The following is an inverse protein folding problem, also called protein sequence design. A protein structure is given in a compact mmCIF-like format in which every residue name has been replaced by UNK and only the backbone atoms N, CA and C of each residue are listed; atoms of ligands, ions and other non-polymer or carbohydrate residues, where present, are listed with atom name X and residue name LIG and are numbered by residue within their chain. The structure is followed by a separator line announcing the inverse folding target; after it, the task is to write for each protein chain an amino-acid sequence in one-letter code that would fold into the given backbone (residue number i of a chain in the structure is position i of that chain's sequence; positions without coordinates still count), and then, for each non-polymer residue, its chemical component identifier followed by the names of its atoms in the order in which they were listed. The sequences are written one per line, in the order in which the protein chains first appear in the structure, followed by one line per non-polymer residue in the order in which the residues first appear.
data_IF_598705410559
#
_entry.id   IF_598705410559
#
_cell.length_a   1.000
_cell.length_b   1.000
_cell.length_c   1.000
_cell.angle_alpha   90.00
_cell.angle_beta   90.00
_cell.angle_gamma   90.00
#
_symmetry.space_group_name_H-M   'P 1'
#
loop_
_entity.id
_entity.type
_entity.pdbx_description
1 polymer ?
#
# COMPACT_ATOMS: atom_id res chain seq x y z
N UNK A 1 16.49 -8.58 -3.80
CA UNK A 1 15.82 -9.00 -3.28
C UNK A 1 14.37 -7.81 -3.30
N UNK A 2 13.44 -8.59 -3.75
CA UNK A 2 11.85 -7.38 -3.44
C UNK A 2 11.31 -7.92 -2.11
N UNK A 3 11.82 -8.51 -1.29
CA UNK A 3 11.54 -8.24 0.10
C UNK A 3 11.84 -7.64 0.97
N UNK A 4 13.17 -6.97 0.49
CA UNK A 4 13.82 -6.06 1.31
C UNK A 4 13.18 -4.71 1.08
N UNK A 5 13.25 -4.27 -0.19
CA UNK A 5 12.63 -3.56 -0.62
C UNK A 5 11.27 -3.34 -0.42
N UNK A 6 10.78 -4.04 -0.19
CA UNK A 6 8.85 -4.05 -0.03
C UNK A 6 8.56 -3.57 0.93
N UNK A 7 10.02 -4.46 2.42
CA UNK A 7 9.61 -4.08 3.93
C UNK A 7 10.23 -2.62 3.98
N UNK A 8 11.14 -2.08 3.19
CA UNK A 8 11.55 -1.05 3.49
C UNK A 8 10.49 0.33 3.13
N UNK A 9 9.61 -0.08 1.90
CA UNK A 9 8.96 1.00 1.35
C UNK A 9 7.54 0.67 2.60
N UNK A 10 7.43 -0.76 3.19
CA UNK A 10 6.29 -0.45 4.49
C UNK A 10 6.65 0.04 5.58
N UNK A 11 7.95 -0.11 5.74
CA UNK A 11 8.17 0.92 6.76
C UNK A 11 7.99 2.50 6.72
N UNK A 12 8.66 2.92 5.17
CA UNK A 12 8.26 4.39 4.90
C UNK A 12 7.24 4.26 4.70
N UNK A 13 6.23 3.81 4.75
CA UNK A 13 4.48 4.16 4.71
C UNK A 13 4.18 3.96 5.83
N UNK A 14 4.64 3.18 6.93
CA UNK A 14 4.45 3.22 8.37
C UNK A 14 4.39 4.77 9.06
N UNK A 15 6.04 5.14 8.62
CA UNK A 15 6.58 6.37 9.03
C UNK A 15 6.27 7.84 8.37
N UNK A 16 5.45 7.56 7.20
CA UNK A 16 4.22 8.75 6.74
C UNK A 16 3.19 8.48 7.38
N UNK A 17 2.31 7.56 7.96
CA UNK A 17 1.89 7.22 8.86
C UNK A 17 1.62 8.21 9.94
N UNK A 18 2.70 7.42 10.62
CA UNK A 18 2.73 8.06 11.84
C UNK A 18 3.37 10.14 12.03
N UNK A 19 3.33 10.34 10.86
CA UNK A 19 4.11 12.12 10.57
C UNK A 19 2.37 12.58 10.41
N UNK A 20 1.44 12.20 10.30
CA UNK A 20 0.12 12.93 9.85
C UNK A 20 -0.96 11.88 10.35
N UNK A 21 -0.86 11.90 11.96
CA UNK A 21 -2.42 10.80 12.37
C UNK A 21 -3.20 11.78 12.22
N UNK A 22 -4.29 11.37 11.48
CA UNK A 22 -5.83 11.78 11.46
C UNK A 22 -6.15 12.76 9.96
N UNK A 23 -5.41 12.53 8.99
CA UNK A 23 -5.79 13.22 8.03
C UNK A 23 -5.43 12.12 7.20
N UNK A 24 -6.64 11.36 6.29
CA UNK A 24 -6.97 10.54 5.27
C UNK A 24 -6.14 9.59 5.17
N UNK A 25 -6.68 8.31 5.58
CA UNK A 25 -6.71 6.82 5.17
C UNK A 25 -5.17 5.99 4.81
N UNK A 26 -4.21 6.93 5.28
CA UNK A 26 -2.90 6.54 5.20
C UNK A 26 -2.72 5.13 6.38
N UNK A 27 -3.67 4.92 6.92
CA UNK A 27 -3.58 3.52 7.77
C UNK A 27 -3.87 2.07 7.23
N UNK A 28 -4.92 2.55 5.92
CA UNK A 28 -5.16 1.56 4.68
C UNK A 28 -3.83 1.18 3.74
N UNK A 29 -2.99 2.58 3.76
CA UNK A 29 -1.93 2.59 2.57
C UNK A 29 -0.77 1.31 3.83
N UNK A 30 -0.68 1.64 4.91
CA UNK A 30 0.09 0.56 5.77
C UNK A 30 -0.06 -0.66 5.65
N UNK A 31 -1.36 -1.10 5.98
CA UNK A 31 -1.75 -2.38 6.27
C UNK A 31 -1.73 -2.68 4.63
N UNK A 32 -2.07 -2.23 3.25
CA UNK A 32 -1.79 -2.94 2.17
C UNK A 32 -0.45 -3.13 1.66
N UNK A 33 0.63 -2.24 1.90
CA UNK A 33 2.03 -2.67 2.13
C UNK A 33 2.70 -3.47 2.93
N UNK A 34 2.17 -3.79 4.20
CA UNK A 34 2.77 -4.97 4.98
C UNK A 34 1.68 -6.18 4.37
N UNK A 35 0.59 -5.90 3.99
CA UNK A 35 0.19 -7.27 3.28
C UNK A 35 0.94 -7.84 1.95
N UNK A 36 0.95 -6.87 1.51
CA UNK A 36 1.99 -6.91 0.04
C UNK A 36 3.00 -8.01 0.39
N UNK A 37 3.73 -7.18 1.35
CA UNK A 37 5.25 -7.54 1.99
C UNK A 37 5.07 -9.00 2.45
N UNK A 38 3.82 -9.58 3.17
CA UNK A 38 3.57 -10.81 4.01
C UNK A 38 3.46 -11.79 2.87
N UNK A 39 2.55 -11.64 1.52
CA UNK A 39 2.20 -12.15 0.54
C UNK A 39 3.49 -12.87 -0.31
N UNK A 40 5.16 -11.56 -0.70
CA UNK A 40 6.00 -11.57 -1.63
C UNK A 40 6.84 -12.74 -0.02
N UNK A 41 6.73 -12.42 1.06
CA UNK A 41 7.64 -13.42 2.00
C UNK A 41 6.80 -14.50 1.68
N UNK A 42 5.58 -14.84 1.97
CA UNK A 42 5.36 -16.42 1.64
C UNK A 42 5.59 -16.99 0.22
N UNK A 43 5.51 -16.40 -0.78
CA UNK A 43 5.60 -16.77 -2.07
C UNK A 43 7.38 -17.13 -2.23
N UNK A 44 7.98 -16.38 -1.57
CA UNK A 44 9.71 -16.39 -1.90
C UNK A 44 10.07 -17.99 -0.73
N UNK A 45 8.98 -18.20 0.31
CA UNK A 45 9.49 -18.84 1.33
C UNK A 45 8.99 -20.28 1.06
N UNK A 46 8.32 -20.14 0.22
CA UNK A 46 7.61 -21.67 -0.61
C UNK A 46 8.44 -21.75 -1.53
N UNK A 47 8.66 -20.81 -2.77
CA UNK A 47 9.62 -21.17 -4.02
C UNK A 47 11.21 -21.56 -3.13
N UNK A 48 11.98 -20.89 -2.19
CA UNK A 48 12.86 -21.48 -1.48
C UNK A 48 12.99 -22.79 -1.42
N UNK A 49 11.87 -23.51 -0.46
CA UNK A 49 11.46 -24.85 0.09
C UNK A 49 11.13 -25.52 -1.39
N UNK A 50 10.70 -25.02 -2.24
CA UNK A 50 10.63 -26.18 -3.68
C UNK A 50 11.84 -26.54 -4.59
N UNK A 51 13.02 -25.10 -4.20
CA UNK A 51 14.01 -25.29 -5.34
C UNK A 51 15.23 -25.61 -4.26
N UNK A 52 14.46 -26.62 -3.17
CA UNK A 52 15.70 -27.32 -2.54
C UNK A 52 16.72 -26.57 -1.51
N UNK A 53 16.15 -25.33 -1.11
CA UNK A 53 16.89 -24.48 0.14
C UNK A 53 18.49 -23.81 -0.78
N UNK A 54 18.72 -24.59 -2.04
CA UNK A 54 19.96 -24.21 -2.74
C UNK A 54 20.16 -22.82 -2.81
N UNK A 55 19.22 -22.08 -2.98
CA UNK A 55 19.34 -20.73 -3.31
C UNK A 55 19.62 -19.42 -2.58
N UNK A 56 20.41 -18.39 -2.63
CA UNK A 56 20.55 -17.45 -1.91
C UNK A 56 19.50 -16.95 -1.76
N UNK A 57 19.30 -16.95 -0.02
CA UNK A 57 17.55 -16.48 0.02
C UNK A 57 17.47 -14.72 0.03
N UNK A 58 18.42 -14.21 -0.20
CA UNK A 58 18.71 -12.91 -0.23
C UNK A 58 19.40 -12.41 -1.41
N UNK A 59 19.16 -13.03 -2.64
CA UNK A 59 19.53 -12.51 -3.57
C UNK A 59 19.27 -10.64 -3.83
N UNK A 60 20.45 -10.35 -3.90
CA UNK A 60 20.73 -8.87 -4.36
C UNK A 60 20.87 -8.58 -5.52
N UNK A 61 20.68 -7.90 -6.26
CA UNK A 61 20.29 -7.53 -7.58
C UNK A 61 19.54 -6.90 -8.25
N UNK A 62 20.30 -6.56 -9.51
CA UNK A 62 19.00 -5.06 -10.03
C UNK A 62 18.04 -5.53 -10.62
N UNK A 63 17.90 -6.93 -11.20
CA UNK A 63 16.73 -7.05 -11.84
C UNK A 63 15.66 -7.29 -10.73
N UNK A 64 15.43 -8.17 -9.50
CA UNK A 64 15.05 -8.47 -8.66
C UNK A 64 14.42 -6.70 -8.07
N UNK A 65 15.04 -5.71 -8.41
CA UNK A 65 14.98 -4.59 -7.85
C UNK A 65 14.17 -3.48 -8.76
N UNK A 66 14.21 -3.81 -10.24
CA UNK A 66 13.38 -3.39 -10.83
C UNK A 66 12.09 -3.98 -10.63
N UNK A 67 11.51 -5.51 -10.67
CA UNK A 67 10.93 -5.71 -10.34
C UNK A 67 10.07 -5.69 -9.07
N UNK A 68 10.72 -5.23 -8.00
CA UNK A 68 10.50 -4.78 -6.86
C UNK A 68 9.56 -3.41 -7.29
N UNK A 69 10.07 -2.29 -7.94
CA UNK A 69 9.68 -1.38 -8.35
C UNK A 69 7.96 -1.25 -9.17
N UNK A 70 8.34 -2.27 -9.82
CA UNK A 70 6.99 -2.48 -11.07
C UNK A 70 5.98 -2.77 -10.04
N UNK A 71 6.04 -3.63 -9.02
CA UNK A 71 4.89 -4.11 -8.35
C UNK A 71 4.40 -2.89 -7.14
N UNK A 72 5.24 -2.26 -6.98
CA UNK A 72 5.03 -0.58 -5.51
C UNK A 72 4.19 0.24 -6.78
N UNK A 73 4.00 -0.10 -8.05
CA UNK A 73 3.13 1.35 -9.04
C UNK A 73 1.89 0.82 -8.81
N UNK A 74 1.34 -0.37 -9.20
CA UNK A 74 -0.26 -1.09 -9.16
C UNK A 74 -0.80 -0.38 -7.21
N UNK A 75 -0.06 -0.71 -6.34
CA UNK A 75 -0.62 -0.80 -5.49
C UNK A 75 -0.55 0.87 -4.85
N UNK A 76 0.28 1.98 -5.12
CA UNK A 76 -0.15 3.53 -5.27
C UNK A 76 -1.35 3.50 -6.20
N UNK A 77 -1.16 2.91 -7.52
CA UNK A 77 -2.38 3.25 -8.28
C UNK A 77 -3.81 2.69 -7.13
N UNK A 78 -4.38 1.62 -6.93
CA UNK A 78 -5.32 1.27 -5.99
C UNK A 78 -5.44 2.47 -4.95
N UNK A 79 -4.37 2.74 -3.98
CA UNK A 79 -4.15 3.60 -3.08
C UNK A 79 -5.01 4.90 -3.44
N UNK A 80 -4.31 5.60 -4.47
CA UNK A 80 -4.95 6.91 -5.02
C UNK A 80 -6.16 7.22 -5.70
N UNK A 81 -6.70 6.04 -6.09
CA UNK A 81 -7.94 5.90 -6.70
C UNK A 81 -9.56 5.46 -5.57
N UNK A 82 -8.37 5.16 -4.32
CA UNK A 82 -8.73 4.85 -3.46
C UNK A 82 -9.30 5.98 -2.65
N UNK A 83 -8.19 7.00 -2.80
CA UNK A 83 -8.24 8.21 -1.87
C UNK A 83 -9.21 9.36 -2.98
N UNK A 84 -9.20 9.02 -4.02
CA UNK A 84 -10.01 9.99 -4.58
C UNK A 84 -11.73 10.16 -4.68
N UNK A 85 -11.70 8.76 -4.79
CA UNK A 85 -12.99 8.44 -4.33
C UNK A 85 -13.99 9.03 -2.88
N UNK A 86 -12.71 8.75 -1.88
CA UNK A 86 -13.38 9.22 -1.32
C UNK A 86 -13.41 10.47 -0.33
N UNK A 87 -12.87 11.19 -1.39
CA UNK A 87 -12.59 12.89 -1.35
C UNK A 87 -13.81 13.38 -1.75
N UNK A 88 -14.41 12.46 -3.25
CA UNK A 88 -15.78 12.60 -3.82
C UNK A 88 -16.88 12.61 -3.03
N UNK A 89 -16.80 11.61 -2.36
CA UNK A 89 -17.75 11.18 -1.12
C UNK A 89 -18.17 11.89 -0.60
N UNK A 90 -17.00 12.46 0.59
CA UNK A 90 -17.03 13.29 1.55
C UNK A 90 -17.72 14.62 0.88
N UNK A 91 -17.46 15.06 -0.57
CA UNK A 91 -17.80 16.35 -1.17
C UNK A 91 -19.30 16.31 -1.30
N UNK A 92 -19.82 14.87 -1.91
CA UNK A 92 -21.09 14.92 -1.77
C UNK A 92 -22.05 14.41 -0.82
N UNK A 93 -21.46 13.96 0.53
CA UNK A 93 -22.62 14.10 1.21
C UNK A 93 -22.46 15.22 2.56
N UNK A 94 -21.41 16.44 2.05
CA UNK A 94 -21.38 17.63 2.78
C UNK A 94 -22.63 18.42 1.58
N UNK A 95 -22.65 18.38 0.29
CA UNK A 95 -23.57 19.32 -0.48
C UNK A 95 -25.13 19.04 -0.11
N UNK A 96 -25.28 17.62 0.07
CA UNK A 96 -26.53 16.80 0.41
C UNK A 96 -26.90 17.79 1.58
N UNK A 97 -26.35 17.85 2.90
CA UNK A 97 -26.80 18.28 3.96
C UNK A 97 -26.55 19.55 3.66
N UNK A 98 -26.13 20.62 3.38
CA UNK A 98 -26.74 21.97 2.89
C UNK A 98 -27.85 21.94 2.78
N UNK A 99 -28.20 21.64 1.33
CA UNK A 99 -29.52 21.90 0.63
C UNK A 99 -30.57 21.54 1.40
N UNK A 100 -30.22 20.37 2.85
CA UNK A 100 -31.74 20.03 3.57
C UNK A 100 -31.81 20.81 3.98
N UNK A 101 -30.69 21.40 4.93
CA UNK A 101 -31.02 22.64 5.70
C UNK A 101 -31.35 23.83 5.19
N UNK A 102 -31.02 24.26 3.87
CA UNK A 102 -31.81 25.58 3.09
C UNK A 102 -33.02 25.33 3.14
N UNK A 103 -33.92 24.20 2.60
CA UNK A 103 -35.03 23.66 2.35
C UNK A 103 -36.12 23.69 4.11
N UNK A 104 -35.12 23.74 5.14
CA UNK A 104 -36.29 23.55 6.07
C UNK A 104 -36.05 24.80 6.82
N UNK A 105 -35.76 25.96 6.30
CA UNK A 105 -36.50 27.27 7.26
C UNK A 105 -36.77 27.81 5.69
#
# INVERSE_FOLDING_TARGET
MWLVIAAICALVATFAWINKPGVNRYGHLALAFWALTAMIFVDHVIGWFLEGAEGDFLEVGVDPFMLSLCMIIPVFMVWEIAVILDRVKITKTDNKNKNTTEEAQ
#
